data_IF_978855842250
#
_entry.id   IF_978855842250
#
_cell.length_a   1.000
_cell.length_b   1.000
_cell.length_c   1.000
_cell.angle_alpha   90.00
_cell.angle_beta   90.00
_cell.angle_gamma   90.00
#
_symmetry.space_group_name_H-M   'P 1'
#
loop_
_entity.id
_entity.type
_entity.pdbx_description
1 polymer ?
#
# COMPACT_ATOMS: atom_id res chain seq x y z
N UNK A 1 -18.96 -17.09 1.46
CA UNK A 1 -19.10 -16.54 0.01
C UNK A 1 -18.39 -15.50 0.03
N UNK A 2 -16.58 -14.60 -0.17
CA UNK A 2 -15.92 -13.96 0.13
C UNK A 2 -15.67 -12.83 -1.11
N UNK A 3 -16.72 -11.71 -1.11
CA UNK A 3 -16.68 -11.00 -1.72
C UNK A 3 -15.34 -10.79 -2.38
N UNK A 4 -14.71 -10.35 -3.27
CA UNK A 4 -13.63 -9.62 -3.80
C UNK A 4 -13.35 -8.46 -3.26
N UNK A 5 -14.09 -7.81 -2.57
CA UNK A 5 -14.13 -6.29 -1.94
C UNK A 5 -13.70 -6.48 -0.36
N UNK A 6 -13.94 -8.22 -0.35
CA UNK A 6 -13.80 -8.16 1.75
C UNK A 6 -12.23 -8.86 1.61
N UNK A 7 -12.22 -9.48 0.46
CA UNK A 7 -10.54 -9.58 0.64
C UNK A 7 -9.55 -8.63 0.44
N UNK A 8 -9.91 -7.61 -0.37
CA UNK A 8 -9.26 -6.48 -0.67
C UNK A 8 -8.91 -5.87 0.71
N UNK A 9 -10.31 -5.17 1.01
CA UNK A 9 -9.85 -4.54 2.31
C UNK A 9 -9.31 -5.18 3.39
N UNK A 10 -9.62 -7.29 3.47
CA UNK A 10 -8.52 -7.48 4.12
C UNK A 10 -6.60 -7.11 4.06
N UNK A 11 -6.50 -7.36 3.31
CA UNK A 11 -5.20 -7.64 2.31
C UNK A 11 -5.01 -5.62 2.58
N UNK A 12 -5.75 -4.61 2.45
CA UNK A 12 -5.51 -3.19 2.81
C UNK A 12 -4.81 -3.39 4.05
N UNK A 13 -5.72 -4.03 4.81
CA UNK A 13 -5.62 -3.77 6.86
C UNK A 13 -4.34 -4.22 7.12
N UNK A 14 -4.42 -5.72 6.47
CA UNK A 14 -2.88 -6.59 6.72
C UNK A 14 -1.57 -5.71 6.82
N UNK A 15 -1.46 -5.42 5.26
CA UNK A 15 -0.08 -4.76 4.54
C UNK A 15 0.14 -3.59 5.50
N UNK A 16 -0.63 -2.61 5.32
CA UNK A 16 -0.84 -1.56 5.92
C UNK A 16 -0.19 -1.55 7.30
N UNK A 17 -0.54 -2.50 8.16
CA UNK A 17 -0.37 -2.78 9.90
C UNK A 17 0.91 -3.59 9.64
N UNK A 18 1.50 -4.21 8.54
CA UNK A 18 2.78 -4.82 8.45
C UNK A 18 3.56 -3.93 7.72
N UNK A 19 3.60 -3.44 6.74
CA UNK A 19 3.74 -2.07 6.59
C UNK A 19 4.72 -0.93 7.52
N UNK A 20 4.13 -0.99 8.80
CA UNK A 20 4.20 0.10 9.58
C UNK A 20 5.57 -0.70 10.68
N UNK A 21 5.95 -2.06 10.99
CA UNK A 21 6.84 -2.85 11.44
C UNK A 21 7.83 -3.22 10.83
N UNK A 22 7.62 -3.71 9.22
CA UNK A 22 8.64 -4.30 8.67
C UNK A 22 9.29 -3.62 7.41
N UNK A 23 10.55 -3.68 7.41
CA UNK A 23 10.94 -3.60 5.57
C UNK A 23 10.42 -3.72 4.42
N UNK A 24 9.81 -3.01 3.36
CA UNK A 24 8.89 -3.39 1.98
C UNK A 24 9.63 -4.62 1.55
N UNK A 25 10.63 -5.14 0.84
CA UNK A 25 11.18 -5.90 0.26
C UNK A 25 10.72 -7.64 1.33
N UNK A 26 10.77 -7.29 2.59
CA UNK A 26 10.65 -8.48 3.57
C UNK A 26 9.04 -8.72 3.32
N UNK A 27 8.49 -7.57 3.36
CA UNK A 27 6.82 -7.48 3.53
C UNK A 27 6.12 -8.42 2.30
N UNK A 28 6.49 -7.56 0.79
CA UNK A 28 6.70 -8.10 -0.58
C UNK A 28 6.54 -9.99 -0.86
N UNK A 29 8.20 -9.64 -0.68
CA UNK A 29 8.48 -11.65 -0.56
C UNK A 29 7.66 -12.49 0.30
N UNK A 30 7.40 -12.14 1.29
CA UNK A 30 6.60 -13.01 2.08
C UNK A 30 4.83 -12.92 1.51
N UNK A 31 4.12 -11.99 1.40
CA UNK A 31 3.38 -12.09 1.46
C UNK A 31 2.42 -12.51 -0.48
N UNK A 32 3.28 -11.98 -1.19
CA UNK A 32 2.66 -12.21 -2.43
C UNK A 32 2.64 -13.69 -2.99
N UNK A 33 3.22 -14.81 -2.30
CA UNK A 33 3.03 -16.32 -2.88
C UNK A 33 1.68 -16.61 -1.99
N UNK A 34 1.28 -15.94 -0.90
CA UNK A 34 0.41 -16.51 -0.16
C UNK A 34 -0.95 -15.30 -1.05
N UNK A 35 -1.16 -14.36 -1.63
CA UNK A 35 -1.64 -13.11 -1.61
C UNK A 35 -2.32 -13.09 -3.22
N UNK A 36 -1.38 -13.33 -3.93
CA UNK A 36 -1.51 -13.88 -5.51
C UNK A 36 -2.79 -14.91 -6.01
N UNK A 37 -2.08 -16.01 -5.62
CA UNK A 37 -2.91 -17.45 -5.74
C UNK A 37 -4.41 -17.60 -5.08
N UNK A 38 -4.84 -16.32 -3.87
CA UNK A 38 -5.91 -16.39 -3.52
C UNK A 38 -6.69 -14.79 -4.44
N UNK A 39 -5.95 -14.04 -4.92
CA UNK A 39 -6.43 -13.15 -5.86
C UNK A 39 -6.52 -13.47 -6.75
N UNK A 40 -6.47 -14.60 -7.59
CA UNK A 40 -6.73 -15.22 -8.84
C UNK A 40 -7.65 -15.42 -8.84
N UNK A 41 -7.80 -16.65 -7.71
CA UNK A 41 -9.25 -17.51 -7.56
C UNK A 41 -10.31 -16.47 -7.59
N UNK A 42 -10.03 -15.47 -6.75
CA UNK A 42 -11.75 -14.25 -6.67
C UNK A 42 -11.79 -13.46 -8.34
N UNK A 43 -10.69 -14.03 -9.49
CA UNK A 43 -10.84 -13.19 -10.18
C UNK A 43 -10.27 -11.36 -10.22
N UNK A 44 -8.83 -11.18 -9.22
CA UNK A 44 -8.45 -9.92 -9.38
C UNK A 44 -7.66 -9.98 -10.00
N UNK A 45 -7.13 -9.10 -10.76
CA UNK A 45 -5.82 -9.11 -11.46
C UNK A 45 -4.68 -8.70 -10.29
N UNK A 46 -3.82 -9.59 -10.96
CA UNK A 46 -2.49 -9.53 -10.07
C UNK A 46 -1.66 -8.19 -10.48
N UNK A 47 -1.52 -7.39 -11.66
CA UNK A 47 -1.21 -6.16 -11.29
C UNK A 47 -1.79 -5.03 -10.78
N UNK A 48 -3.05 -5.17 -10.48
CA UNK A 48 -4.27 -4.42 -9.84
C UNK A 48 -3.57 -4.55 -8.23
N UNK A 49 -3.67 -6.27 -7.93
CA UNK A 49 -3.43 -6.68 -6.76
C UNK A 49 -1.61 -5.83 -5.94
N UNK A 50 -0.76 -6.20 -7.34
CA UNK A 50 0.47 -6.02 -7.06
C UNK A 50 0.88 -4.14 -6.55
N UNK A 51 -0.24 -3.46 -7.30
CA UNK A 51 0.02 -1.98 -7.11
C UNK A 51 -0.20 -1.51 -5.89
N UNK A 52 -1.96 -2.21 -5.86
CA UNK A 52 -2.68 -1.98 -3.94
C UNK A 52 -1.27 -2.37 -2.93
N UNK A 53 -0.84 -3.59 -3.12
CA UNK A 53 0.31 -4.23 -2.21
C UNK A 53 1.43 -3.23 -1.79
N UNK A 54 2.00 -2.62 -3.21
CA UNK A 54 2.94 -1.55 -3.39
C UNK A 54 2.55 -0.47 -2.25
N UNK A 55 1.64 0.28 -2.79
CA UNK A 55 0.74 1.05 -2.18
C UNK A 55 0.85 1.12 -0.61
N UNK A 56 0.22 0.08 -0.01
CA UNK A 56 -0.06 -0.08 0.92
C UNK A 56 0.99 -0.22 2.01
N UNK A 57 1.95 -0.99 1.55
CA UNK A 57 3.03 -1.53 2.62
C UNK A 57 3.91 0.45 2.20
N UNK A 58 4.32 1.07 1.06
CA UNK A 58 4.53 2.45 1.07
C UNK A 58 3.63 3.57 2.39
N UNK A 59 2.54 3.37 2.32
CA UNK A 59 1.96 4.37 3.34
C UNK A 59 1.59 3.54 4.82
N UNK A 60 2.35 2.57 4.85
CA UNK A 60 2.51 1.79 6.32
C UNK A 60 3.91 2.43 6.57
N UNK A 61 5.66 2.81 5.87
CA UNK A 61 6.47 2.81 5.88
C UNK A 61 6.55 4.61 6.52
N UNK A 62 5.90 5.00 5.90
CA UNK A 62 5.11 6.19 5.96
C UNK A 62 3.91 6.98 7.29
N UNK A 63 3.32 6.18 7.59
CA UNK A 63 2.62 5.83 8.53
C UNK A 63 2.88 5.82 10.34
N UNK A 64 2.78 6.53 11.10
CA UNK A 64 3.45 6.42 12.63
C UNK A 64 2.97 5.13 13.44
N UNK A 65 3.82 4.10 13.29
CA UNK A 65 4.43 3.32 14.76
C UNK A 65 5.63 3.02 15.15
N UNK A 66 6.49 3.06 13.73
CA UNK A 66 7.96 2.88 13.55
C UNK A 66 8.39 4.07 12.59
N UNK A 67 7.96 4.12 11.85
CA UNK A 67 8.23 5.01 10.58
C UNK A 67 8.92 5.41 10.05
N UNK A 68 10.23 4.21 9.71
CA UNK A 68 11.72 4.12 9.06
C UNK A 68 11.56 4.99 8.21
N UNK A 69 10.93 5.34 7.41
CA UNK A 69 11.17 6.58 6.49
C UNK A 69 10.97 7.66 6.95
N UNK A 70 10.14 8.02 8.23
CA UNK A 70 9.87 9.15 8.99
C UNK A 70 11.11 9.64 9.65
N UNK A 71 11.50 8.73 10.09
CA UNK A 71 12.69 8.92 11.08
C UNK A 71 14.15 8.89 10.23
N UNK A 72 14.22 8.29 8.69
CA UNK A 72 15.32 8.67 7.70
C UNK A 72 14.98 10.28 7.60
N UNK A 73 13.99 11.14 7.69
CA UNK A 73 13.55 12.20 7.06
C UNK A 73 13.83 13.03 8.30
N UNK A 74 13.30 12.24 9.75
CA UNK A 74 13.88 13.55 10.71
C UNK A 74 15.52 13.23 11.02
N UNK A 75 16.23 13.05 10.63
CA UNK A 75 17.62 12.58 10.46
C UNK A 75 17.89 13.96 9.69
N UNK A 76 17.63 13.71 8.09
CA UNK A 76 18.01 14.87 7.27
C UNK A 76 17.47 16.04 7.28
N UNK A 77 16.36 16.20 7.99
CA UNK A 77 15.77 17.27 8.37
C UNK A 77 15.64 18.28 9.21
N UNK A 78 16.44 17.71 10.37
CA UNK A 78 17.26 18.21 11.70
C UNK A 78 16.10 18.56 12.53
N UNK A 79 14.54 17.84 12.22
CA UNK A 79 13.81 18.53 13.33
C UNK A 79 13.19 16.87 14.11
N UNK A 80 12.29 17.60 14.96
CA UNK A 80 11.99 16.46 16.01
C UNK A 80 10.89 15.13 15.61
N UNK A 81 10.65 14.10 15.70
CA UNK A 81 9.97 12.98 15.11
C UNK A 81 8.50 13.46 15.17
N UNK A 82 7.66 14.70 16.13
CA UNK A 82 6.87 14.84 16.07
C UNK A 82 6.29 15.87 15.18
N UNK A 83 7.65 16.91 15.03
CA UNK A 83 7.21 18.19 13.88
C UNK A 83 7.66 17.30 12.36
N UNK A 84 8.08 16.13 12.23
CA UNK A 84 8.47 15.74 10.70
C UNK A 84 6.86 15.06 10.59
N UNK A 85 6.52 14.51 11.41
CA UNK A 85 5.55 13.70 11.63
C UNK A 85 3.80 14.30 10.59
N UNK A 86 4.09 15.77 11.76
CA UNK A 86 3.11 17.04 11.45
C UNK A 86 3.25 17.56 10.41
N UNK A 87 4.47 17.79 9.70
CA UNK A 87 4.41 18.29 8.33
C UNK A 87 4.44 17.40 7.41
N UNK A 88 4.21 15.95 7.30
CA UNK A 88 4.13 14.83 6.47
C UNK A 88 2.48 14.74 6.37
N UNK A 89 1.96 14.93 7.37
CA UNK A 89 0.46 14.57 7.61
C UNK A 89 -0.40 15.08 6.38
N UNK A 90 -0.19 15.71 5.96
CA UNK A 90 -0.89 16.14 4.50
C UNK A 90 -0.59 16.01 3.29
N UNK A 91 0.28 15.05 3.65
CA UNK A 91 0.39 13.80 2.26
C UNK A 91 0.59 12.89 2.42
N UNK A 92 0.27 12.13 3.90
CA UNK A 92 -0.22 11.00 4.41
C UNK A 92 -1.78 11.25 4.08
N UNK A 93 -2.63 12.17 4.38
CA UNK A 93 -3.92 12.09 4.30
C UNK A 93 -4.31 11.42 2.63
N UNK A 94 -3.60 12.22 1.81
CA UNK A 94 -3.38 12.11 0.17
C UNK A 94 -3.01 11.15 -0.45
N UNK A 95 -1.49 10.61 0.08
CA UNK A 95 -1.89 8.95 -0.43
C UNK A 95 -2.73 7.89 0.66
N UNK A 96 -3.30 8.18 1.58
CA UNK A 96 -4.32 7.30 2.32
C UNK A 96 -5.68 6.86 1.56
N UNK A 97 -6.23 8.31 0.91
CA UNK A 97 -7.43 8.72 -0.19
C UNK A 97 -7.08 8.01 -1.14
N UNK A 98 -5.79 8.54 -2.01
CA UNK A 98 -5.44 7.38 -3.22
C UNK A 98 -5.48 6.20 -2.90
N UNK A 99 -4.93 5.36 -1.60
CA UNK A 99 -4.51 3.97 -1.85
C UNK A 99 -6.36 3.57 -1.66
N UNK A 100 -7.26 3.90 -0.77
CA UNK A 100 -8.67 3.57 -1.27
C UNK A 100 -9.46 3.98 -2.13
N UNK A 101 -9.23 5.01 -3.11
CA UNK A 101 -9.70 4.95 -4.32
C UNK A 101 -8.94 4.32 -5.16
N UNK A 102 -7.61 3.58 -5.22
CA UNK A 102 -7.05 2.15 -6.18
C UNK A 102 -7.69 1.28 -5.78
N UNK A 103 -7.48 1.16 -4.43
CA UNK A 103 -8.23 -0.73 -3.83
C UNK A 103 -9.56 -0.56 -4.40
N UNK A 104 -10.62 0.27 -4.49
CA UNK A 104 -11.83 0.36 -4.47
C UNK A 104 -12.54 0.39 -6.13
N UNK A 105 -11.36 0.79 -7.07
CA UNK A 105 -11.59 1.26 -8.32
C UNK A 105 -10.66 1.10 -8.96
N UNK A 106 -10.50 -0.34 -9.26
CA UNK A 106 -9.46 -1.03 -10.39
C UNK A 106 -9.23 -0.44 -11.58
N UNK A 107 -10.47 0.49 -12.31
CA UNK A 107 -9.70 0.99 -13.31
C UNK A 107 -8.72 2.19 -13.43
N UNK A 108 -8.77 2.91 -12.40
CA UNK A 108 -7.18 3.34 -12.02
C UNK A 108 -5.97 3.34 -12.50
N UNK A 109 -5.77 1.70 -12.04
CA UNK A 109 -4.89 1.57 -12.32
C UNK A 109 -4.68 0.18 -12.97
N UNK A 110 -5.84 -0.19 -13.54
CA UNK A 110 -5.88 -0.79 -15.07
C UNK A 110 -5.52 0.05 -16.31
N UNK A 111 -6.25 0.99 -16.12
CA UNK A 111 -6.45 1.68 -17.47
C UNK A 111 -4.95 2.14 -18.07
N UNK A 112 -4.06 2.04 -17.45
CA UNK A 112 -2.64 2.33 -18.49
C UNK A 112 -2.07 1.31 -18.47
N UNK A 113 -1.90 -0.37 -17.87
CA UNK A 113 -1.98 -1.33 -18.81
C UNK A 113 -2.68 -1.61 -19.56
N UNK A 114 -4.20 -1.51 -19.85
CA UNK A 114 -5.24 -1.49 -20.96
C UNK A 114 -4.57 -0.90 -22.13
N UNK A 115 -3.94 0.64 -22.02
CA UNK A 115 -3.95 1.42 -22.91
C UNK A 115 -2.84 0.85 -23.45
N UNK A 116 -1.32 0.67 -22.64
CA UNK A 116 -0.27 -0.10 -23.49
C UNK A 116 -0.34 -1.38 -23.84
N UNK A 117 -1.03 -2.48 -23.16
CA UNK A 117 -0.54 -3.71 -23.06
C UNK A 117 -1.81 -4.35 -23.98
N UNK A 118 -2.73 -3.28 -24.49
CA UNK A 118 -4.09 -3.84 -25.25
C UNK A 118 -5.22 -4.64 -25.12
N UNK A 119 -5.14 -4.83 -23.41
CA UNK A 119 -6.09 -5.69 -23.37
C UNK A 119 -7.39 -4.96 -23.34
#
# INVERSE_FOLDING_TARGET
>A
GDTPFKFMTLVVIILSILGMFMENNAIMLLMIPILVPSAVTLGIDPVHLGVVMCLCITVGLLTPPIGLALYVMQDIADLSFGRTVKAVTPFLITLFISLLLITYIPQITMFLPNLLLGK
#
